data_IF_454814640868
#
_entry.id   IF_454814640868
#
_cell.length_a   1.000
_cell.length_b   1.000
_cell.length_c   1.000
_cell.angle_alpha   90.00
_cell.angle_beta   90.00
_cell.angle_gamma   90.00
#
_symmetry.space_group_name_H-M   'P 1'
#
loop_
_entity.id
_entity.type
_entity.pdbx_description
1 polymer ?
#
# COMPACT_ATOMS: atom_id res chain seq x y z
N UNK A 1 12.48 27.36 50.29
CA UNK A 1 11.23 26.41 49.65
C UNK A 1 11.75 26.20 48.45
N UNK A 2 11.93 24.85 48.52
CA UNK A 2 12.45 24.37 47.10
C UNK A 2 11.14 23.98 45.88
N UNK A 3 10.99 24.30 44.99
CA UNK A 3 9.95 23.19 43.85
C UNK A 3 10.55 23.16 43.08
N UNK A 4 11.43 21.88 42.98
CA UNK A 4 11.94 21.23 41.69
C UNK A 4 10.29 21.00 40.32
N UNK A 5 10.56 20.85 39.54
CA UNK A 5 9.10 20.40 38.80
C UNK A 5 10.43 19.89 37.60
N UNK A 6 10.54 18.27 37.82
CA UNK A 6 11.00 17.79 37.12
C UNK A 6 10.54 17.23 35.94
N UNK A 7 11.24 16.98 34.92
CA UNK A 7 11.42 16.52 33.18
C UNK A 7 10.48 14.91 33.47
N UNK A 8 9.44 15.04 33.33
CA UNK A 8 8.85 13.15 33.91
C UNK A 8 9.39 13.24 31.40
N UNK A 9 9.55 12.53 31.14
CA UNK A 9 10.01 11.75 30.21
C UNK A 9 9.33 10.45 30.24
N UNK A 10 8.07 9.95 29.29
CA UNK A 10 7.39 8.52 30.10
C UNK A 10 7.92 7.78 28.89
N UNK A 11 8.57 7.05 29.51
CA UNK A 11 8.95 5.91 28.66
C UNK A 11 8.47 4.60 29.19
N UNK A 12 7.46 3.51 28.09
CA UNK A 12 7.13 2.26 27.72
C UNK A 12 6.98 1.59 28.71
N UNK A 13 5.87 0.63 28.42
CA UNK A 13 5.92 -0.59 28.69
C UNK A 13 4.94 -1.41 27.54
N UNK A 14 5.57 -2.07 26.53
CA UNK A 14 5.50 -3.04 25.79
C UNK A 14 4.68 -4.35 25.91
N UNK A 15 3.61 -4.90 25.21
CA UNK A 15 3.50 -6.32 25.48
C UNK A 15 2.58 -6.54 24.02
N UNK A 16 3.29 -7.27 23.64
CA UNK A 16 2.85 -8.53 22.64
C UNK A 16 1.53 -8.14 21.69
N UNK A 17 1.86 -8.52 20.30
CA UNK A 17 1.73 -8.92 18.97
C UNK A 17 2.40 -9.32 17.85
N UNK A 18 2.90 -10.44 17.31
CA UNK A 18 3.32 -10.92 15.89
C UNK A 18 4.04 -10.09 14.95
N UNK A 19 5.16 -10.00 15.35
CA UNK A 19 6.81 -10.51 14.39
C UNK A 19 6.01 -11.96 13.82
N UNK A 20 5.58 -11.56 12.64
CA UNK A 20 6.51 -12.82 11.88
C UNK A 20 6.69 -11.98 10.34
N UNK A 21 7.87 -12.27 9.67
CA UNK A 21 8.82 -13.25 9.57
C UNK A 21 8.47 -12.98 7.96
N UNK A 22 9.28 -12.66 6.97
CA UNK A 22 10.79 -12.48 6.43
C UNK A 22 11.18 -12.09 5.52
N UNK A 23 12.04 -11.18 5.28
CA UNK A 23 12.21 -10.72 4.21
C UNK A 23 13.44 -11.89 2.61
N UNK A 24 12.56 -11.90 1.47
CA UNK A 24 13.21 -13.04 0.54
C UNK A 24 13.87 -12.22 -0.01
N UNK A 25 15.00 -11.96 0.77
CA UNK A 25 16.32 -11.63 0.08
C UNK A 25 16.91 -13.04 -0.69
N UNK A 26 16.47 -13.76 -1.34
CA UNK A 26 16.76 -15.16 -1.98
C UNK A 26 16.29 -15.39 -3.52
N UNK A 27 17.45 -14.33 -3.73
CA UNK A 27 18.35 -14.50 -5.21
C UNK A 27 19.64 -14.60 -5.38
N UNK A 28 20.21 -15.24 -4.87
CA UNK A 28 21.73 -15.27 -5.23
C UNK A 28 22.20 -16.46 -6.16
N UNK A 29 22.84 -15.92 -7.46
CA UNK A 29 22.80 -16.73 -8.52
C UNK A 29 24.51 -17.07 -8.50
N UNK A 30 25.12 -18.36 -7.62
CA UNK A 30 26.21 -18.73 -7.38
C UNK A 30 26.58 -19.49 -8.65
N UNK A 31 27.30 -19.52 -9.41
CA UNK A 31 28.33 -19.97 -10.50
C UNK A 31 29.35 -20.57 -9.80
N UNK A 32 28.61 -22.03 -9.52
CA UNK A 32 30.28 -22.96 -8.82
C UNK A 32 31.33 -22.81 -9.57
N UNK A 33 32.38 -22.47 -9.76
CA UNK A 33 33.77 -22.31 -10.13
C UNK A 33 34.01 -23.73 -10.22
N UNK A 34 34.26 -25.01 -10.28
CA UNK A 34 35.08 -25.63 -10.10
C UNK A 34 36.56 -25.71 -10.34
N UNK A 35 37.08 -25.81 -9.73
CA UNK A 35 38.89 -25.49 -10.12
C UNK A 35 39.40 -26.59 -9.93
N UNK A 36 39.93 -26.99 -11.12
CA UNK A 36 40.68 -28.16 -10.83
C UNK A 36 42.17 -27.61 -10.38
N UNK A 37 42.79 -28.03 -8.85
CA UNK A 37 44.39 -27.83 -8.56
C UNK A 37 44.66 -28.72 -9.03
N UNK A 38 45.63 -28.15 -10.18
CA UNK A 38 46.97 -29.03 -10.68
C UNK A 38 48.04 -28.79 -9.24
N UNK A 39 48.98 -30.14 -8.74
CA UNK A 39 49.93 -30.33 -8.14
C UNK A 39 51.23 -31.02 -9.12
N UNK A 40 52.21 -30.00 -9.56
CA UNK A 40 53.51 -30.61 -10.47
C UNK A 40 54.19 -31.08 -9.49
N UNK A 41 55.66 -31.72 -9.59
CA UNK A 41 56.72 -31.36 -8.85
C UNK A 41 57.08 -33.49 -8.22
N UNK A 42 58.30 -33.93 -8.59
CA UNK A 42 59.75 -33.88 -8.88
C UNK A 42 60.07 -34.85 -9.73
N UNK A 43 61.11 -34.34 -11.15
CA UNK A 43 61.92 -35.35 -11.48
C UNK A 43 63.17 -36.10 -11.02
N UNK A 44 64.11 -36.72 -11.00
CA UNK A 44 64.55 -36.94 -12.13
C UNK A 44 64.56 -38.46 -13.12
N UNK A 45 65.09 -38.67 -13.84
CA UNK A 45 65.59 -40.11 -14.85
C UNK A 45 66.83 -40.11 -14.53
N UNK A 46 67.42 -41.15 -14.67
CA UNK A 46 67.48 -41.81 -15.94
C UNK A 46 67.00 -43.80 -15.94
N UNK A 47 66.39 -44.14 -16.58
CA UNK A 47 66.88 -45.00 -18.04
C UNK A 47 67.20 -46.62 -17.67
N UNK A 48 66.21 -47.15 -18.04
CA UNK A 48 66.66 -48.43 -18.58
C UNK A 48 65.73 -49.63 -19.67
N UNK A 49 65.26 -49.88 -20.52
CA UNK A 49 64.30 -50.10 -21.66
C UNK A 49 64.97 -52.00 -21.29
N UNK A 50 64.35 -52.87 -21.15
CA UNK A 50 62.97 -53.18 -21.95
C UNK A 50 61.65 -53.88 -22.14
N UNK A 51 60.57 -54.22 -22.63
CA UNK A 51 59.60 -55.42 -22.93
C UNK A 51 59.15 -56.17 -22.57
N UNK A 52 58.07 -56.55 -21.98
CA UNK A 52 57.30 -56.60 -22.93
C UNK A 52 56.20 -56.42 -22.72
N UNK A 53 55.13 -55.14 -23.74
CA UNK A 53 53.72 -54.78 -23.37
C UNK A 53 53.30 -55.74 -24.49
N UNK A 54 52.91 -57.12 -24.93
CA UNK A 54 51.45 -57.50 -25.51
C UNK A 54 50.20 -57.44 -24.71
N UNK A 55 50.36 -57.51 -23.35
CA UNK A 55 48.81 -57.60 -22.97
C UNK A 55 48.16 -56.43 -22.91
N UNK A 56 48.80 -55.25 -22.72
CA UNK A 56 48.34 -53.96 -22.54
C UNK A 56 47.83 -54.03 -24.19
N UNK A 57 48.47 -54.26 -24.93
CA UNK A 57 48.25 -54.29 -26.95
C UNK A 57 46.50 -54.76 -26.92
N UNK A 58 46.22 -55.64 -26.50
CA UNK A 58 45.29 -57.20 -26.54
C UNK A 58 44.22 -56.45 -26.03
N UNK A 59 44.63 -55.40 -24.40
CA UNK A 59 43.40 -54.80 -23.93
C UNK A 59 42.94 -53.61 -24.42
N UNK A 60 43.95 -52.82 -25.38
CA UNK A 60 43.75 -51.58 -25.86
C UNK A 60 42.99 -51.86 -27.35
N UNK A 61 43.49 -53.02 -28.00
CA UNK A 61 42.49 -53.69 -29.02
C UNK A 61 41.14 -53.99 -28.41
N UNK A 62 40.52 -54.42 -27.13
CA UNK A 62 39.41 -55.05 -27.14
C UNK A 62 38.81 -54.09 -26.74
N UNK A 63 39.53 -52.85 -26.02
CA UNK A 63 38.77 -51.39 -25.94
C UNK A 63 38.32 -50.89 -27.10
N UNK A 64 39.32 -50.68 -27.82
CA UNK A 64 38.77 -50.25 -29.50
C UNK A 64 37.79 -50.37 -29.69
N UNK A 65 37.63 -51.84 -30.23
CA UNK A 65 36.28 -52.81 -30.61
C UNK A 65 35.25 -52.56 -29.91
N UNK A 66 35.38 -52.47 -28.40
CA UNK A 66 34.34 -51.90 -27.56
C UNK A 66 33.51 -50.30 -28.11
N UNK A 67 34.70 -49.67 -28.22
CA UNK A 67 34.46 -48.27 -28.15
C UNK A 67 33.69 -48.29 -29.40
N UNK A 68 34.48 -48.85 -30.86
CA UNK A 68 33.97 -49.42 -31.81
C UNK A 68 32.54 -49.06 -32.05
N UNK A 69 32.07 -50.47 -31.32
CA UNK A 69 31.05 -51.28 -31.02
C UNK A 69 29.54 -49.74 -30.66
N UNK A 70 30.22 -49.11 -29.61
CA UNK A 70 29.53 -47.90 -29.38
C UNK A 70 29.05 -46.97 -29.97
N UNK A 71 29.97 -46.81 -31.02
CA UNK A 71 30.17 -45.65 -32.23
C UNK A 71 29.41 -45.84 -33.80
N UNK A 72 28.95 -47.05 -33.74
CA UNK A 72 28.07 -47.96 -34.68
C UNK A 72 26.52 -46.72 -34.16
N UNK A 73 26.26 -46.33 -34.71
CA UNK A 73 24.53 -45.92 -34.32
C UNK A 73 23.97 -46.75 -33.75
N UNK A 74 23.20 -46.85 -32.92
CA UNK A 74 22.04 -47.85 -32.38
C UNK A 74 21.51 -48.10 -33.41
N UNK A 75 21.08 -49.47 -33.66
CA UNK A 75 20.55 -50.14 -34.59
C UNK A 75 18.86 -49.37 -34.38
N UNK A 76 18.44 -49.16 -35.85
CA UNK A 76 17.11 -48.27 -35.72
C UNK A 76 15.86 -49.24 -35.41
N UNK A 77 15.54 -48.84 -34.44
CA UNK A 77 14.33 -49.31 -33.06
C UNK A 77 13.09 -48.77 -34.02
N UNK A 78 12.41 -49.44 -34.51
CA UNK A 78 11.06 -49.36 -35.23
C UNK A 78 10.66 -47.75 -34.22
N UNK A 79 9.93 -47.27 -35.04
CA UNK A 79 9.16 -45.62 -34.43
C UNK A 79 8.39 -46.51 -33.26
N UNK A 80 8.56 -46.15 -32.01
CA UNK A 80 7.58 -46.39 -31.25
C UNK A 80 5.90 -46.22 -31.87
N UNK A 81 5.57 -45.59 -32.27
CA UNK A 81 4.36 -44.93 -33.32
C UNK A 81 4.43 -45.76 -34.33
N UNK A 82 3.47 -46.19 -35.13
CA UNK A 82 3.44 -45.95 -36.27
C UNK A 82 3.22 -45.30 -37.31
N UNK A 83 3.88 -44.45 -38.38
CA UNK A 83 3.68 -43.62 -39.26
C UNK A 83 2.42 -42.93 -39.21
N UNK A 84 1.15 -43.66 -38.94
CA UNK A 84 -0.09 -43.42 -38.77
C UNK A 84 -0.82 -42.92 -36.95
N UNK A 85 0.07 -43.30 -36.15
CA UNK A 85 -0.87 -43.32 -35.10
C UNK A 85 -0.89 -41.94 -34.26
N UNK A 86 0.29 -41.02 -34.79
CA UNK A 86 -0.20 -39.70 -34.24
C UNK A 86 -1.13 -39.19 -34.42
N UNK A 87 -2.71 -39.73 -34.53
CA UNK A 87 -3.31 -38.44 -34.98
C UNK A 87 -3.43 -37.65 -35.02
N UNK A 88 -4.32 -36.48 -35.77
CA UNK A 88 -4.24 -34.76 -35.83
C UNK A 88 -3.87 -34.33 -34.67
N UNK A 89 -3.00 -33.63 -33.80
CA UNK A 89 -3.07 -33.30 -32.72
C UNK A 89 -4.47 -32.75 -32.32
N UNK A 90 -5.29 -33.13 -32.12
CA UNK A 90 -6.21 -32.66 -31.18
C UNK A 90 -5.92 -31.83 -30.08
N UNK A 91 -6.15 -30.57 -30.23
CA UNK A 91 -5.91 -30.16 -28.89
C UNK A 91 -6.86 -29.89 -28.01
N UNK A 92 -7.14 -30.16 -26.85
CA UNK A 92 -8.35 -30.64 -26.08
C UNK A 92 -9.19 -29.44 -26.45
N UNK A 93 -10.46 -29.05 -26.02
CA UNK A 93 -11.54 -28.41 -26.08
C UNK A 93 -11.69 -27.53 -24.84
N UNK A 94 -11.63 -26.16 -25.61
CA UNK A 94 -11.33 -25.08 -24.25
C UNK A 94 -12.17 -25.07 -23.07
N UNK A 95 -13.31 -25.89 -23.53
CA UNK A 95 -14.24 -26.31 -22.29
C UNK A 95 -13.82 -26.83 -20.90
N UNK A 96 -12.26 -27.29 -21.18
CA UNK A 96 -11.79 -27.96 -19.76
C UNK A 96 -10.97 -27.25 -19.07
N UNK A 97 -11.02 -25.86 -19.47
CA UNK A 97 -10.36 -24.43 -18.89
C UNK A 97 -11.68 -24.34 -17.52
N UNK A 98 -11.06 -24.45 -16.59
CA UNK A 98 -12.01 -23.53 -15.34
C UNK A 98 -12.57 -22.19 -15.40
N UNK A 99 -13.32 -21.62 -14.83
CA UNK A 99 -13.82 -20.42 -15.42
C UNK A 99 -12.88 -19.40 -14.74
N UNK A 100 -11.42 -19.48 -14.39
CA UNK A 100 -10.27 -18.21 -13.79
C UNK A 100 -9.86 -18.86 -15.46
N UNK A 101 -9.35 -19.65 -15.48
CA UNK A 101 -8.42 -19.91 -16.76
C UNK A 101 -9.05 -19.49 -18.06
N UNK A 102 -10.24 -19.66 -18.00
CA UNK A 102 -10.87 -18.74 -19.09
C UNK A 102 -11.20 -17.24 -19.07
N UNK A 103 -11.18 -16.47 -18.12
CA UNK A 103 -10.88 -15.47 -17.82
C UNK A 103 -10.18 -14.77 -18.09
N UNK A 104 -8.21 -15.77 -17.68
CA UNK A 104 -6.88 -15.13 -17.89
C UNK A 104 -6.79 -15.33 -19.39
N UNK A 105 -7.36 -16.44 -20.20
CA UNK A 105 -7.49 -16.14 -21.53
C UNK A 105 -8.48 -15.33 -22.12
N UNK A 106 -9.32 -14.63 -21.62
CA UNK A 106 -9.65 -13.84 -22.18
C UNK A 106 -9.11 -12.26 -22.71
N UNK A 107 -7.94 -12.30 -21.21
CA UNK A 107 -7.37 -11.30 -20.48
C UNK A 107 -6.00 -10.38 -21.51
N UNK A 108 -5.34 -12.39 -21.87
CA UNK A 108 -4.65 -12.50 -22.66
C UNK A 108 -4.93 -13.13 -24.28
N UNK A 109 -5.85 -13.38 -24.86
CA UNK A 109 -6.14 -13.39 -26.06
C UNK A 109 -7.33 -11.97 -27.11
N UNK A 110 -8.16 -11.78 -26.07
CA UNK A 110 -8.56 -10.17 -26.34
C UNK A 110 -7.66 -9.29 -26.22
N UNK A 111 -7.49 -9.14 -27.15
CA UNK A 111 -6.14 -7.81 -27.50
C UNK A 111 -6.89 -6.41 -26.41
N UNK A 112 -8.07 -5.72 -26.91
CA UNK A 112 -8.77 -4.74 -25.70
C UNK A 112 -8.74 -5.40 -24.94
N UNK A 113 -8.99 -6.36 -24.16
CA UNK A 113 -8.65 -6.49 -22.84
C UNK A 113 -7.67 -7.23 -22.19
N UNK A 114 -6.82 -6.79 -23.12
CA UNK A 114 -5.64 -6.98 -22.44
C UNK A 114 -4.95 -6.52 -21.42
N UNK A 115 -4.00 -6.52 -20.40
CA UNK A 115 -3.53 -5.94 -19.18
C UNK A 115 -3.19 -4.61 -19.62
N UNK A 116 -2.19 -4.48 -20.54
CA UNK A 116 -1.97 -2.66 -21.31
C UNK A 116 -2.86 -1.99 -21.47
N UNK A 117 -3.90 -2.54 -22.13
CA UNK A 117 -4.81 -1.96 -22.58
C UNK A 117 -5.95 -1.11 -21.09
N UNK A 118 -5.99 -2.00 -20.60
CA UNK A 118 -6.36 -2.15 -19.18
C UNK A 118 -5.98 -0.84 -18.63
N UNK A 119 -4.66 -1.37 -18.14
CA UNK A 119 -3.35 -0.51 -17.72
C UNK A 119 -3.69 1.16 -18.08
N UNK A 120 -3.37 1.35 -19.28
CA UNK A 120 -3.44 2.46 -20.46
C UNK A 120 -4.90 3.36 -20.03
N UNK A 121 -5.87 2.41 -19.71
CA UNK A 121 -7.13 3.53 -20.20
C UNK A 121 -7.35 3.92 -18.13
N UNK A 122 -6.68 2.81 -17.21
CA UNK A 122 -6.82 3.35 -16.01
C UNK A 122 -5.82 4.42 -15.90
N UNK A 123 -4.48 4.71 -16.38
CA UNK A 123 -3.92 5.28 -16.00
C UNK A 123 -4.42 6.96 -16.56
N UNK A 124 -5.21 7.19 -17.95
CA UNK A 124 -5.79 7.76 -18.47
C UNK A 124 -6.90 8.54 -17.74
N UNK A 125 -7.85 7.46 -17.26
CA UNK A 125 -8.49 7.79 -16.01
C UNK A 125 -8.10 8.86 -14.96
N UNK A 126 -6.60 8.02 -14.52
CA UNK A 126 -6.52 8.62 -13.20
C UNK A 126 -5.61 10.06 -13.39
N UNK A 127 -5.03 9.89 -14.59
CA UNK A 127 -4.57 11.42 -15.25
C UNK A 127 -5.81 12.56 -15.48
N UNK A 128 -6.87 12.51 -15.70
CA UNK A 128 -8.19 13.00 -16.05
C UNK A 128 -8.60 13.44 -13.99
N UNK A 129 -8.62 12.62 -13.78
CA UNK A 129 -8.93 13.02 -12.48
C UNK A 129 -8.37 13.83 -11.67
N UNK A 130 -7.06 13.56 -11.77
CA UNK A 130 -6.03 14.10 -10.96
C UNK A 130 -5.93 15.46 -11.37
N UNK A 131 -6.15 15.62 -12.81
CA UNK A 131 -6.20 17.16 -13.43
C UNK A 131 -7.44 17.97 -12.76
N UNK A 132 -8.69 17.40 -13.00
CA UNK A 132 -9.97 17.90 -12.48
C UNK A 132 -9.61 18.49 -11.13
N UNK A 133 -9.04 17.10 -9.63
CA UNK A 133 -9.06 17.17 -8.51
C UNK A 133 -8.33 18.46 -8.22
N UNK A 134 -7.34 18.91 -8.83
CA UNK A 134 -6.28 19.75 -8.66
C UNK A 134 -7.44 21.48 -8.50
N UNK A 135 -7.69 21.23 -9.53
CA UNK A 135 -8.93 22.72 -9.74
C UNK A 135 -9.67 22.19 -9.24
N UNK A 136 -10.41 21.51 -8.82
CA UNK A 136 -12.02 21.42 -7.95
C UNK A 136 -11.43 21.26 -6.21
N UNK A 137 -10.03 21.50 -5.66
CA UNK A 137 -9.55 21.58 -4.76
C UNK A 137 -9.12 23.52 -4.13
N UNK A 138 -8.60 23.55 -5.91
CA UNK A 138 -8.31 25.37 -5.71
C UNK A 138 -9.59 26.14 -5.44
N UNK A 139 -10.45 25.34 -6.19
CA UNK A 139 -11.95 26.31 -6.33
C UNK A 139 -12.85 26.03 -4.81
N UNK A 140 -12.89 24.96 -4.41
CA UNK A 140 -12.98 24.85 -3.19
C UNK A 140 -12.59 25.60 -2.10
N UNK A 141 -11.22 25.94 -2.22
CA UNK A 141 -10.43 26.89 -1.00
C UNK A 141 -10.99 28.11 -1.24
N UNK A 142 -11.01 28.44 -2.68
CA UNK A 142 -11.42 29.86 -3.00
C UNK A 142 -12.92 30.34 -2.53
N UNK A 143 -13.57 29.36 -2.27
CA UNK A 143 -15.41 29.79 -1.75
C UNK A 143 -15.56 29.50 -0.25
N UNK A 144 -14.34 28.09 -0.13
CA UNK A 144 -14.79 28.16 1.64
C UNK A 144 -13.78 29.96 2.62
N UNK A 145 -12.64 30.19 1.56
CA UNK A 145 -12.22 31.92 1.88
C UNK A 145 -13.31 32.96 1.53
N UNK A 146 -14.08 32.61 0.59
CA UNK A 146 -15.25 33.97 0.70
C UNK A 146 -16.15 33.45 1.39
N UNK A 147 -16.90 32.55 1.70
CA UNK A 147 -17.79 31.54 2.78
C UNK A 147 -17.12 32.59 4.54
N UNK A 148 -15.87 32.44 4.56
CA UNK A 148 -15.65 32.81 5.97
C UNK A 148 -15.47 34.42 5.96
N UNK A 149 -14.72 34.93 4.88
CA UNK A 149 -15.19 36.39 4.97
C UNK A 149 -16.57 37.02 5.12
N UNK A 150 -17.47 35.91 4.32
CA UNK A 150 -18.80 36.65 4.35
C UNK A 150 -19.57 36.23 5.77
N UNK A 151 -19.13 35.56 6.37
CA UNK A 151 -20.00 35.21 7.56
C UNK A 151 -18.89 36.06 8.46
N UNK A 152 -17.68 36.49 8.51
CA UNK A 152 -16.94 37.39 9.20
C UNK A 152 -17.64 38.86 9.43
N UNK A 153 -18.10 39.12 7.95
CA UNK A 153 -18.86 40.64 7.83
C UNK A 153 -20.09 40.42 8.32
N UNK A 154 -20.98 39.22 8.28
CA UNK A 154 -22.25 39.25 8.48
C UNK A 154 -22.19 39.32 10.04
N UNK A 155 -21.62 38.49 10.91
CA UNK A 155 -20.99 38.30 12.13
C UNK A 155 -20.94 40.20 12.60
N UNK A 156 -20.00 40.79 11.88
CA UNK A 156 -19.77 42.37 12.62
C UNK A 156 -21.48 43.24 12.52
N UNK A 157 -22.43 42.74 11.02
CA UNK A 157 -23.29 43.57 10.65
C UNK A 157 -24.35 43.28 12.26
N UNK A 158 -24.05 42.04 12.40
CA UNK A 158 -25.65 41.67 13.56
C UNK A 158 -25.05 41.79 15.12
N UNK A 159 -23.72 42.11 15.14
CA UNK A 159 -23.18 43.10 16.50
C UNK A 159 -23.08 44.24 16.18
N UNK A 160 -23.61 44.99 15.68
CA UNK A 160 -23.77 46.44 15.26
C UNK A 160 -25.09 46.37 15.34
N UNK A 161 -26.62 45.44 15.20
CA UNK A 161 -28.16 45.73 14.77
C UNK A 161 -28.38 45.18 16.58
N UNK A 162 -27.43 44.22 17.66
CA UNK A 162 -27.50 43.91 19.07
C UNK A 162 -26.72 45.33 19.28
N UNK A 163 -25.98 45.62 19.26
CA UNK A 163 -25.73 47.13 20.25
C UNK A 163 -26.07 48.18 20.27
N UNK A 164 -27.13 48.39 18.92
CA UNK A 164 -28.14 49.26 19.06
C UNK A 164 -29.47 48.93 19.64
N UNK A 165 -29.94 47.63 19.03
CA UNK A 165 -30.74 46.92 20.19
C UNK A 165 -30.67 47.02 21.52
N UNK A 166 -29.55 46.70 21.91
CA UNK A 166 -29.41 46.56 23.59
C UNK A 166 -29.48 47.93 24.17
N UNK A 167 -28.55 49.30 23.35
CA UNK A 167 -29.21 50.95 23.58
C UNK A 167 -30.31 50.74 23.94
N UNK A 168 -31.31 50.80 22.59
CA UNK A 168 -32.55 51.37 22.50
C UNK A 168 -33.30 50.21 24.17
N UNK A 169 -32.94 49.27 24.16
CA UNK A 169 -33.99 48.62 25.45
C UNK A 169 -33.48 49.13 26.59
N UNK A 170 -32.60 49.37 26.91
CA UNK A 170 -31.73 49.98 28.26
C UNK A 170 -32.70 51.31 28.39
N UNK A 171 -32.59 52.36 27.33
CA UNK A 171 -33.11 53.57 26.85
C UNK A 171 -34.85 53.02 27.32
N UNK A 172 -35.47 51.84 27.15
CA UNK A 172 -36.98 51.92 27.30
C UNK A 172 -36.82 50.98 28.70
N UNK A 173 -36.52 50.81 29.19
CA UNK A 173 -35.77 50.21 30.58
C UNK A 173 -35.49 51.26 31.49
N UNK A 174 -34.96 52.22 31.44
CA UNK A 174 -34.56 53.77 31.89
C UNK A 174 -35.91 54.48 31.95
N UNK A 175 -36.18 54.62 31.05
CA UNK A 175 -37.92 55.38 30.75
C UNK A 175 -38.91 55.06 31.85
N UNK A 176 -38.85 53.60 31.42
CA UNK A 176 -40.30 52.57 32.63
C UNK A 176 -39.82 53.00 33.98
N UNK A 177 -38.92 52.77 34.04
CA UNK A 177 -38.11 52.71 35.78
C UNK A 177 -38.22 54.12 36.33
N UNK A 178 -37.84 55.13 35.28
CA UNK A 178 -37.91 56.44 35.61
C UNK A 178 -39.86 57.50 35.91
N UNK A 179 -40.34 56.78 34.98
CA UNK A 179 -41.42 56.61 35.00
C UNK A 179 -42.78 56.36 36.62
N UNK A 180 -41.62 55.37 36.72
CA UNK A 180 -42.29 54.26 38.38
C UNK A 180 -41.82 55.34 39.02
N UNK A 181 -40.66 55.75 38.93
CA UNK A 181 -39.75 56.69 40.34
C UNK A 181 -38.66 56.01 40.89
N UNK A 182 -38.62 54.70 40.23
CA UNK A 182 -37.96 53.44 40.85
C UNK A 182 -36.56 53.51 40.10
N UNK A 183 -35.79 54.42 39.40
CA UNK A 183 -34.59 54.78 38.36
C UNK A 183 -33.58 54.50 39.22
N UNK A 184 -33.34 55.08 40.73
CA UNK A 184 -32.14 54.60 41.57
C UNK A 184 -32.02 53.70 42.10
N UNK A 185 -33.47 52.69 42.50
CA UNK A 185 -33.21 51.90 43.57
C UNK A 185 -33.19 50.15 42.41
N UNK A 186 -32.52 49.60 43.25
CA UNK A 186 -32.35 47.93 43.02
C UNK A 186 -33.78 47.28 42.59
N UNK A 187 -33.83 46.26 41.84
CA UNK A 187 -35.01 45.87 41.53
C UNK A 187 -35.35 45.09 42.76
N UNK A 188 -34.35 44.43 43.82
CA UNK A 188 -34.67 43.59 45.11
C UNK A 188 -35.16 44.24 45.59
N UNK A 189 -35.17 45.50 46.03
CA UNK A 189 -35.58 46.27 46.92
C UNK A 189 -37.34 46.71 46.76
N UNK A 190 -37.60 46.98 45.34
CA UNK A 190 -38.79 47.64 44.36
C UNK A 190 -39.00 45.88 45.15
N UNK A 191 -39.39 44.93 44.73
CA UNK A 191 -39.64 43.70 44.98
C UNK A 191 -39.83 43.48 46.40
N UNK A 192 -39.03 43.60 47.35
CA UNK A 192 -39.24 43.40 48.76
C UNK A 192 -40.47 44.50 49.55
N UNK A 193 -40.42 45.40 49.19
CA UNK A 193 -41.42 46.49 49.39
C UNK A 193 -42.76 46.31 48.85
N UNK A 194 -43.48 45.34 47.43
CA UNK A 194 -44.50 44.81 46.95
C UNK A 194 -44.63 43.83 47.48
N UNK A 195 -43.41 42.81 48.04
CA UNK A 195 -43.70 41.98 48.93
C UNK A 195 -44.32 41.79 50.61
N UNK A 196 -44.25 43.08 50.98
CA UNK A 196 -44.44 43.41 52.67
C UNK A 196 -45.42 44.36 52.53
N UNK A 197 -46.17 43.93 51.22
CA UNK A 197 -47.96 44.94 50.93
C UNK A 197 -48.81 43.18 50.93
N UNK A 198 -48.07 42.43 50.66
CA UNK A 198 -48.85 41.24 49.99
C UNK A 198 -49.12 40.80 51.77
N UNK A 199 -50.06 40.36 52.15
CA UNK A 199 -50.50 39.75 52.96
C UNK A 199 -49.77 37.96 53.70
N UNK A 200 -49.19 38.50 55.05
CA UNK A 200 -48.48 37.47 55.05
C UNK A 200 -49.37 36.30 55.45
N UNK A 201 -50.11 35.17 54.22
CA UNK A 201 -50.17 34.30 54.83
C UNK A 201 -51.94 34.07 53.41
N UNK A 202 -51.21 33.98 52.19
CA UNK A 202 -52.03 33.68 50.97
C UNK A 202 -51.34 31.91 50.33
N UNK A 203 -52.17 31.56 50.98
CA UNK A 203 -51.63 29.73 50.80
C UNK A 203 -53.38 29.39 51.65
#
# INVERSE_FOLDING_TARGET
MSNEQGRLMSKRLAAAAATDYEHDDDFSFVRKSKRIKTDVTDEPKPEAVPEPKAEPVKKLQDEEKAWQAIRKPPPEQPPLFSEGETGPIVLPGFDLLDPYEGKIRGFLADETASFDAVRSRTESRLRTIQSSLEFQVDQLADNVHKLEQRVLLAGKEADKVLSVSALRLRQREEREKASAGTRDMPAIEVLRSLGNILPEGGG
#
